data_IF_309594947535
#
_entry.id   IF_309594947535
#
_cell.length_a   1.000
_cell.length_b   1.000
_cell.length_c   1.000
_cell.angle_alpha   90.00
_cell.angle_beta   90.00
_cell.angle_gamma   90.00
#
_symmetry.space_group_name_H-M   'P 1'
#
loop_
_entity.id
_entity.type
_entity.pdbx_description
1 polymer ?
#
# COMPACT_ATOMS: atom_id res chain seq x y z
N UNK A 1 2.20 -10.80 -10.88
CA UNK A 1 3.19 -11.26 -9.10
C UNK A 1 2.45 -11.93 -8.55
N UNK A 2 1.88 -13.68 -8.79
CA UNK A 2 1.45 -14.02 -8.11
C UNK A 2 2.51 -15.35 -7.79
N UNK A 3 3.87 -15.28 -8.52
CA UNK A 3 4.90 -16.53 -8.48
C UNK A 3 5.47 -16.77 -7.43
N UNK A 4 5.78 -15.04 -6.48
CA UNK A 4 6.76 -14.99 -5.13
C UNK A 4 5.40 -15.64 -3.94
N UNK A 5 4.24 -15.36 -4.17
CA UNK A 5 3.31 -16.31 -3.19
C UNK A 5 3.24 -17.44 -3.35
N UNK A 6 3.19 -18.21 -4.26
CA UNK A 6 3.22 -19.33 -4.44
C UNK A 6 4.28 -20.35 -3.97
N UNK A 7 5.56 -19.60 -4.48
CA UNK A 7 6.86 -19.84 -3.67
C UNK A 7 7.08 -19.61 -1.89
N UNK A 8 6.42 -19.22 -1.62
CA UNK A 8 6.35 -18.57 -0.40
C UNK A 8 5.82 -19.75 0.69
N UNK A 9 4.60 -20.16 0.52
CA UNK A 9 3.69 -21.08 0.96
C UNK A 9 4.30 -22.55 0.46
N UNK A 10 5.03 -22.62 -0.58
CA UNK A 10 5.28 -23.93 -0.90
C UNK A 10 6.93 -24.00 -0.05
N UNK A 11 7.47 -23.19 -0.01
CA UNK A 11 8.74 -23.31 1.17
C UNK A 11 8.09 -23.55 2.50
N UNK A 12 7.05 -23.76 3.10
CA UNK A 12 6.67 -23.84 4.50
C UNK A 12 6.29 -25.61 4.42
N UNK A 13 6.13 -26.47 3.30
CA UNK A 13 5.94 -27.32 3.29
C UNK A 13 7.42 -28.20 3.03
N UNK A 14 8.18 -27.60 2.53
CA UNK A 14 9.17 -28.32 1.56
C UNK A 14 10.86 -28.22 1.96
N UNK A 15 11.45 -27.26 2.98
CA UNK A 15 12.58 -27.60 3.52
C UNK A 15 13.09 -28.04 4.74
N UNK A 16 13.82 -28.74 4.55
CA UNK A 16 14.49 -29.63 5.27
C UNK A 16 15.69 -28.52 6.20
N UNK A 17 15.89 -28.74 7.09
CA UNK A 17 16.03 -27.86 8.74
C UNK A 17 17.39 -27.39 7.93
N UNK A 18 17.39 -25.60 7.89
CA UNK A 18 18.40 -25.50 7.56
C UNK A 18 18.64 -23.62 6.95
N UNK A 19 17.61 -23.42 5.78
CA UNK A 19 17.30 -22.61 4.90
C UNK A 19 16.35 -21.62 5.39
N UNK A 20 15.05 -22.19 5.72
CA UNK A 20 14.30 -21.55 6.12
C UNK A 20 14.68 -20.33 7.72
N UNK A 21 15.44 -21.00 8.16
CA UNK A 21 16.11 -20.12 9.71
C UNK A 21 16.82 -18.91 9.08
N UNK A 22 17.74 -19.21 8.24
CA UNK A 22 18.77 -17.91 7.55
C UNK A 22 17.47 -17.02 6.60
N UNK A 23 16.49 -17.57 6.14
CA UNK A 23 15.43 -16.53 5.18
C UNK A 23 14.52 -15.72 6.29
N UNK A 24 14.36 -16.50 7.53
CA UNK A 24 14.02 -15.58 8.81
C UNK A 24 14.41 -14.55 9.09
N UNK A 25 15.79 -15.08 9.82
CA UNK A 25 16.33 -14.04 9.98
C UNK A 25 16.97 -12.42 9.54
N UNK A 26 17.10 -12.74 7.81
CA UNK A 26 17.40 -11.89 7.07
C UNK A 26 15.47 -10.73 6.92
N UNK A 27 14.60 -12.07 7.01
CA UNK A 27 13.12 -10.98 7.12
C UNK A 27 13.36 -10.23 8.56
N UNK A 28 13.80 -10.47 9.44
CA UNK A 28 13.43 -9.61 10.75
C UNK A 28 14.66 -8.27 10.54
N UNK A 29 15.76 -8.58 9.95
CA UNK A 29 16.65 -7.68 9.88
C UNK A 29 16.19 -6.51 9.22
N UNK A 30 15.93 -7.12 8.21
CA UNK A 30 15.34 -5.89 7.11
C UNK A 30 13.83 -5.17 7.64
N UNK A 31 13.17 -5.54 8.23
CA UNK A 31 11.89 -5.14 9.00
C UNK A 31 12.52 -4.39 10.03
N UNK A 32 13.30 -4.80 10.93
CA UNK A 32 14.01 -3.86 11.98
C UNK A 32 14.40 -2.96 11.19
N UNK A 33 15.16 -3.10 10.19
CA UNK A 33 16.56 -1.40 9.39
C UNK A 33 14.39 -0.61 8.52
N UNK A 34 13.59 -1.43 7.81
CA UNK A 34 12.49 -0.47 7.38
C UNK A 34 11.85 0.60 8.62
N UNK A 35 11.63 -0.36 9.92
CA UNK A 35 11.17 0.44 10.78
C UNK A 35 12.08 1.63 11.51
N UNK A 36 13.19 1.26 11.32
CA UNK A 36 14.24 2.10 11.82
C UNK A 36 14.68 3.79 10.41
N UNK A 37 14.08 3.52 9.34
CA UNK A 37 14.17 4.44 8.36
C UNK A 37 12.91 5.13 7.88
N UNK A 38 11.83 4.68 8.64
CA UNK A 38 10.55 5.35 8.55
C UNK A 38 10.95 6.88 9.18
N UNK A 39 9.98 7.95 8.45
CA UNK A 39 10.50 9.43 9.05
C UNK A 39 9.38 9.69 9.87
N UNK A 40 9.78 10.73 10.58
CA UNK A 40 8.72 11.36 11.49
C UNK A 40 7.24 11.33 11.32
N UNK A 41 6.98 11.80 9.98
CA UNK A 41 5.80 12.17 9.62
C UNK A 41 5.03 10.15 8.86
N UNK A 42 5.72 9.67 9.30
CA UNK A 42 5.12 8.13 8.94
C UNK A 42 5.39 7.93 7.28
N UNK A 43 6.15 8.32 6.52
CA UNK A 43 6.43 8.19 5.10
C UNK A 43 8.07 7.33 4.98
N UNK A 44 8.07 6.60 3.83
CA UNK A 44 9.39 6.75 3.66
C UNK A 44 9.94 7.17 2.05
N UNK A 45 10.76 7.30 1.67
CA UNK A 45 11.51 7.70 0.38
C UNK A 45 12.11 6.22 -0.15
N UNK A 46 11.89 6.73 -1.64
CA UNK A 46 13.01 5.78 -2.36
C UNK A 46 14.10 6.46 -3.33
N UNK A 47 15.12 6.19 -3.64
CA UNK A 47 16.01 6.38 -4.75
C UNK A 47 15.51 6.25 -6.14
N UNK A 48 14.83 5.49 -6.43
CA UNK A 48 14.10 5.02 -7.46
C UNK A 48 12.79 5.53 -8.02
N UNK A 49 12.27 6.50 -7.10
CA UNK A 49 11.27 7.14 -7.36
C UNK A 49 10.89 7.86 -6.90
N UNK A 50 10.34 9.20 -7.22
CA UNK A 50 10.06 10.79 -6.41
C UNK A 50 9.04 10.84 -5.49
N UNK A 51 7.92 9.84 -6.18
CA UNK A 51 6.63 9.74 -4.82
C UNK A 51 7.25 9.11 -3.51
N UNK A 52 6.71 9.83 -2.58
CA UNK A 52 6.67 9.10 -0.96
C UNK A 52 6.14 8.02 -0.88
N UNK A 53 4.64 7.58 -1.56
CA UNK A 53 3.54 7.33 -1.55
C UNK A 53 3.87 6.13 -2.05
N UNK A 54 4.66 5.83 -3.32
CA UNK A 54 5.29 4.40 -3.77
C UNK A 54 6.26 3.89 -2.57
N UNK A 55 7.05 4.22 -2.37
CA UNK A 55 7.93 4.39 -1.02
C UNK A 55 7.35 3.67 0.16
N UNK A 56 6.09 4.23 0.86
CA UNK A 56 5.31 4.39 1.81
C UNK A 56 4.46 3.03 2.00
N UNK A 57 4.10 2.78 0.32
CA UNK A 57 3.20 1.07 0.06
C UNK A 57 4.09 0.02 0.42
N UNK A 58 5.62 0.29 -0.65
CA UNK A 58 6.17 -0.85 -0.50
C UNK A 58 6.99 -0.92 1.14
N UNK A 59 7.43 0.14 1.73
CA UNK A 59 7.64 -0.32 3.11
C UNK A 59 6.62 -0.68 4.00
N UNK A 60 5.38 0.10 4.39
CA UNK A 60 4.23 -0.83 5.08
C UNK A 60 3.60 -1.83 4.56
N UNK A 61 3.32 -2.28 3.43
CA UNK A 61 3.27 -3.53 3.11
C UNK A 61 4.31 -4.64 3.13
N UNK A 62 5.18 -4.83 3.07
CA UNK A 62 6.41 -5.27 3.40
C UNK A 62 6.19 -5.80 4.83
N UNK A 63 5.95 -4.28 5.21
CA UNK A 63 6.03 -4.57 7.31
C UNK A 63 4.80 -5.04 7.42
N UNK A 64 3.44 -5.21 7.09
CA UNK A 64 2.43 -5.41 7.20
C UNK A 64 2.73 -7.19 7.38
N UNK A 65 3.39 -7.98 6.47
CA UNK A 65 3.10 -9.03 6.01
C UNK A 65 4.34 -9.87 6.77
N UNK A 66 5.29 -9.06 6.89
CA UNK A 66 6.56 -9.85 7.18
C UNK A 66 7.22 -9.55 8.90
N UNK A 67 6.48 -8.11 9.06
CA UNK A 67 7.11 -7.89 10.41
C UNK A 67 6.61 -8.33 11.69
N UNK A 68 6.06 -9.12 11.63
CA UNK A 68 4.83 -9.21 12.84
C UNK A 68 4.22 -8.07 13.83
N UNK A 69 4.31 -8.32 15.07
CA UNK A 69 3.50 -7.35 16.36
C UNK A 69 4.32 -6.09 15.81
N UNK A 70 5.76 -6.23 16.09
CA UNK A 70 6.54 -5.05 16.08
C UNK A 70 6.61 -3.83 15.03
N UNK A 71 5.83 -4.29 14.12
CA UNK A 71 5.06 -3.34 12.82
C UNK A 71 4.12 -2.27 13.22
N UNK A 72 3.41 -2.54 14.54
CA UNK A 72 2.19 -2.26 14.28
C UNK A 72 2.32 -0.53 14.40
N UNK A 73 2.83 -0.19 15.18
CA UNK A 73 3.08 1.93 15.56
C UNK A 73 3.83 2.29 13.79
N UNK A 74 4.86 1.75 13.02
CA UNK A 74 4.81 2.03 11.89
C UNK A 74 4.14 2.00 11.02
N UNK A 75 2.90 1.07 10.83
CA UNK A 75 1.56 0.89 10.03
C UNK A 75 0.58 1.80 10.39
N UNK A 76 0.84 2.12 12.12
CA UNK A 76 -0.39 3.47 12.33
C UNK A 76 -0.36 4.30 11.82
N UNK A 77 1.05 4.86 11.56
CA UNK A 77 1.62 5.92 11.57
C UNK A 77 1.45 6.15 9.66
N UNK A 78 1.44 5.10 8.88
CA UNK A 78 1.55 5.40 7.41
C UNK A 78 0.25 5.61 7.28
N UNK A 79 -1.03 4.90 8.19
CA UNK A 79 -2.48 4.72 7.96
C UNK A 79 -2.55 6.18 7.90
N UNK A 80 -2.32 6.99 9.11
CA UNK A 80 -2.57 8.54 9.45
C UNK A 80 -1.89 9.37 8.46
N UNK A 81 -0.51 9.13 8.23
CA UNK A 81 0.22 10.10 7.11
C UNK A 81 -0.74 10.00 6.09
N UNK A 82 -1.14 8.55 5.51
CA UNK A 82 -2.03 8.39 4.05
C UNK A 82 -3.13 9.90 4.64
N UNK A 83 -3.93 9.21 5.28
CA UNK A 83 -5.40 10.36 5.69
C UNK A 83 -5.13 11.84 5.65
N UNK A 84 -4.10 11.84 6.33
CA UNK A 84 -3.98 13.83 6.27
C UNK A 84 -3.68 14.40 5.23
N UNK A 85 -3.11 13.12 4.24
CA UNK A 85 -2.53 13.99 2.85
C UNK A 85 -3.50 13.76 1.75
N UNK A 86 -4.71 13.48 1.92
CA UNK A 86 -5.97 13.09 0.90
C UNK A 86 -5.90 14.82 0.71
N UNK A 87 -6.06 14.83 -0.91
CA UNK A 87 -6.86 16.22 -1.82
C UNK A 87 -8.19 16.02 -1.03
N UNK A 88 -9.22 17.58 -1.36
CA UNK A 88 -10.49 17.49 -1.72
C UNK A 88 -10.98 16.58 -2.23
N UNK A 89 -10.73 16.99 -3.81
CA UNK A 89 -10.67 16.11 -4.78
C UNK A 89 -10.66 14.43 -4.55
N UNK A 90 -10.26 13.45 -3.31
CA UNK A 90 -9.66 12.54 -3.19
C UNK A 90 -8.64 11.65 -3.68
N UNK A 91 -8.22 12.52 -4.42
CA UNK A 91 -6.14 12.38 -5.24
C UNK A 91 -5.46 11.86 -3.71
N UNK A 92 -3.94 11.16 -4.24
CA UNK A 92 -3.21 11.69 -3.43
C UNK A 92 -1.50 12.32 -4.84
N UNK A 93 -1.08 12.69 -4.16
CA UNK A 93 0.70 12.74 -4.56
C UNK A 93 1.31 13.76 -4.56
N UNK A 94 2.43 13.93 -4.40
CA UNK A 94 3.55 14.84 -4.06
C UNK A 94 3.69 16.58 -4.41
N UNK A 95 3.24 16.28 -5.59
CA UNK A 95 2.85 17.86 -6.09
C UNK A 95 1.47 17.97 -6.75
N UNK A 96 0.83 17.11 -7.48
CA UNK A 96 -0.58 17.26 -7.96
C UNK A 96 -1.31 15.88 -7.45
N UNK A 97 -2.63 15.82 -7.53
CA UNK A 97 -3.39 14.65 -7.65
C UNK A 97 -2.90 13.94 -8.78
N UNK A 98 -2.31 12.19 -8.41
CA UNK A 98 -2.05 11.44 -9.74
C UNK A 98 -2.52 10.33 -9.37
N UNK A 99 -2.90 9.64 -10.83
CA UNK A 99 -3.60 8.14 -10.65
C UNK A 99 -2.60 7.49 -10.07
N UNK A 100 -1.30 7.17 -10.17
CA UNK A 100 -0.17 6.45 -9.61
C UNK A 100 -0.19 6.58 -7.96
N UNK A 101 -0.45 7.75 -7.65
CA UNK A 101 -0.13 8.07 -6.34
C UNK A 101 -1.58 7.03 -5.66
N UNK A 102 -2.18 8.09 -6.10
CA UNK A 102 -3.80 7.73 -5.39
C UNK A 102 -3.76 6.32 -5.39
N UNK A 103 -3.75 5.42 -6.56
CA UNK A 103 -3.64 4.00 -6.63
C UNK A 103 -2.81 3.50 -5.04
N UNK A 104 -1.51 3.75 -4.87
CA UNK A 104 -0.40 3.49 -3.93
C UNK A 104 -0.99 3.81 -2.61
N UNK A 105 -1.95 4.77 -2.52
CA UNK A 105 -2.54 4.86 -1.02
C UNK A 105 -3.78 4.33 -0.82
N UNK A 106 -4.95 4.13 -1.49
CA UNK A 106 -5.82 3.28 -1.72
C UNK A 106 -5.70 1.99 -1.52
N UNK A 107 -4.32 1.25 -2.01
CA UNK A 107 -3.76 -0.11 -1.85
C UNK A 107 -3.45 -0.54 -0.70
N UNK A 108 -2.46 0.58 0.09
CA UNK A 108 -1.92 0.92 1.34
C UNK A 108 -3.65 0.81 2.30
N UNK A 109 -4.06 2.01 2.32
CA UNK A 109 -4.90 1.99 3.12
C UNK A 109 -6.48 0.51 3.46
N UNK A 110 -6.99 -0.32 2.27
CA UNK A 110 -7.09 -1.07 2.26
C UNK A 110 -6.53 -2.73 2.98
N UNK A 111 -5.34 -3.05 2.46
CA UNK A 111 -4.55 -3.91 3.28
C UNK A 111 -4.29 -3.56 4.83
N UNK A 112 -4.13 -2.08 5.17
CA UNK A 112 -3.54 -2.04 6.93
C UNK A 112 -4.69 -1.61 7.37
N UNK A 113 -5.99 -1.49 7.13
CA UNK A 113 -6.87 -1.48 7.78
C UNK A 113 -8.24 -2.79 7.68
N UNK A 114 -7.94 -3.15 6.75
CA UNK A 114 -9.04 -4.52 6.19
C UNK A 114 -9.16 -5.23 7.53
N UNK A 115 -8.36 -5.41 8.91
CA UNK A 115 -8.66 -6.05 10.20
C UNK A 115 -10.15 -5.51 10.45
N UNK A 116 -10.41 -4.02 10.32
CA UNK A 116 -11.56 -3.16 11.16
C UNK A 116 -10.34 -2.48 12.40
N UNK A 117 -9.65 -2.10 12.52
CA UNK A 117 -8.83 -1.92 13.40
C UNK A 117 -8.97 -0.09 13.62
N UNK A 118 -8.24 0.33 14.65
CA UNK A 118 -8.71 2.19 14.68
C UNK A 118 -8.44 2.69 13.34
N UNK A 119 -9.03 3.98 12.75
CA UNK A 119 -9.19 4.18 11.96
C UNK A 119 -9.70 3.85 10.70
N UNK A 120 -10.12 2.51 10.40
CA UNK A 120 -11.04 1.56 9.70
C UNK A 120 -11.97 2.58 9.06
N UNK A 121 -13.00 2.94 9.73
CA UNK A 121 -13.62 4.02 9.12
C UNK A 121 -13.68 4.88 7.89
N UNK A 122 -12.61 5.78 8.98
CA UNK A 122 -12.04 7.49 7.78
C UNK A 122 -11.21 6.37 6.84
N UNK A 123 -10.75 5.50 6.62
CA UNK A 123 -9.91 4.55 5.60
C UNK A 123 -11.00 4.20 4.66
N UNK A 124 -11.77 3.63 4.82
CA UNK A 124 -12.74 3.28 4.35
C UNK A 124 -13.09 4.38 3.17
N UNK A 125 -13.95 5.23 4.06
CA UNK A 125 -14.24 6.86 3.36
C UNK A 125 -13.63 7.24 1.76
N UNK A 126 -11.78 7.51 2.96
CA UNK A 126 -11.32 8.18 1.89
C UNK A 126 -10.65 7.20 0.80
N UNK A 127 -10.77 5.58 1.14
CA UNK A 127 -10.77 4.84 -0.14
C UNK A 127 -11.62 4.35 -0.93
N UNK A 128 -12.79 5.29 -0.73
CA UNK A 128 -14.13 5.38 -1.47
C UNK A 128 -13.88 6.86 -2.52
N UNK A 129 -13.25 7.87 -2.14
CA UNK A 129 -13.11 9.19 -2.65
C UNK A 129 -11.68 8.74 -3.81
N UNK A 130 -10.74 8.07 -3.27
CA UNK A 130 -9.64 7.45 -3.75
C UNK A 130 -10.39 7.04 -5.18
N UNK A 131 -11.11 5.88 -4.98
CA UNK A 131 -11.82 5.12 -5.60
C UNK A 131 -12.71 6.17 -7.13
N UNK A 132 -13.20 6.55 -6.38
CA UNK A 132 -14.04 7.68 -7.34
C UNK A 132 -12.74 8.59 -8.23
N UNK A 133 -11.66 9.30 -7.80
CA UNK A 133 -10.68 9.93 -8.53
C UNK A 133 -10.45 9.27 -9.44
N UNK A 134 -9.87 8.11 -9.23
CA UNK A 134 -9.12 6.72 -10.22
C UNK A 134 -10.12 6.61 -11.58
N UNK A 135 -11.36 5.92 -11.11
CA UNK A 135 -12.22 5.61 -11.59
C UNK A 135 -12.74 6.96 -12.84
N UNK A 136 -12.47 8.50 -12.63
CA UNK A 136 -12.62 9.05 -13.79
C UNK A 136 -11.32 9.69 -14.00
N UNK A 137 -9.89 9.17 -13.75
CA UNK A 137 -8.72 10.01 -13.78
C UNK A 137 -7.73 8.92 -14.35
N UNK A 138 -7.79 7.59 -13.94
CA UNK A 138 -6.99 6.62 -13.87
C UNK A 138 -6.99 5.67 -15.32
N UNK A 139 -7.55 6.02 -16.14
CA UNK A 139 -7.59 4.75 -16.97
C UNK A 139 -7.04 5.79 -18.25
N UNK A 140 -6.58 6.98 -18.42
CA UNK A 140 -5.98 8.01 -19.26
C UNK A 140 -4.54 7.42 -18.67
N UNK A 141 -3.56 6.52 -19.87
CA UNK A 141 -2.53 6.19 -20.28
C UNK A 141 -1.35 7.16 -20.72
N UNK A 142 -2.18 8.28 -21.35
CA UNK A 142 -1.23 9.40 -21.65
C UNK A 142 -0.68 10.76 -21.11
N UNK A 143 -1.50 10.13 -19.63
CA UNK A 143 -1.57 12.03 -18.63
C UNK A 143 -1.00 11.71 -17.60
N UNK A 144 0.47 10.12 -17.14
CA UNK A 144 1.33 10.06 -16.04
C UNK A 144 2.22 10.74 -16.12
N UNK A 145 2.38 11.69 -15.26
CA UNK A 145 3.42 12.58 -14.99
C UNK A 145 5.10 11.17 -14.33
N UNK A 146 6.01 12.06 -14.79
CA UNK A 146 7.13 11.02 -14.52
C UNK A 146 7.61 11.21 -13.14
N UNK A 147 7.28 9.91 -12.60
CA UNK A 147 7.79 9.82 -10.88
C UNK A 147 8.84 8.63 -11.14
N UNK A 148 9.19 8.31 -12.04
CA UNK A 148 10.60 7.02 -12.00
C UNK A 148 11.66 7.34 -12.43
N UNK A 149 12.88 7.51 -11.48
CA UNK A 149 13.68 7.94 -11.65
C UNK A 149 14.56 7.09 -12.79
N UNK A 150 15.16 7.29 -13.69
CA UNK A 150 16.29 6.77 -14.55
C UNK A 150 17.72 7.14 -14.60
N UNK A 151 17.73 7.80 -15.66
CA UNK A 151 18.97 9.15 -16.44
C UNK A 151 18.40 10.62 -16.42
N UNK A 152 16.64 10.48 -16.59
CA UNK A 152 15.61 11.08 -16.67
C UNK A 152 14.06 10.42 -15.57
N UNK A 153 13.55 11.69 -15.59
CA UNK A 153 12.49 11.18 -14.78
C UNK A 153 11.31 10.04 -15.93
N UNK A 154 10.58 9.54 -15.91
CA UNK A 154 9.83 8.70 -16.93
C UNK A 154 8.35 8.17 -16.29
N UNK A 155 7.60 7.97 -16.80
CA UNK A 155 6.39 7.09 -16.61
C UNK A 155 6.22 5.77 -17.61
N UNK A 156 6.32 4.59 -16.67
CA UNK A 156 6.02 3.28 -17.31
C UNK A 156 4.63 3.37 -17.25
N UNK A 157 3.78 4.07 -18.31
CA UNK A 157 2.34 3.79 -18.51
C UNK A 157 1.72 2.67 -17.67
N UNK A 158 2.28 1.48 -18.73
CA UNK A 158 1.53 0.12 -17.88
C UNK A 158 1.58 -0.23 -16.75
N UNK A 159 2.98 0.20 -16.29
CA UNK A 159 2.86 -0.52 -14.63
C UNK A 159 1.75 0.69 -13.92
N UNK A 160 1.87 2.18 -14.29
CA UNK A 160 0.84 2.79 -13.55
C UNK A 160 -0.68 2.21 -13.92
N UNK A 161 -0.64 2.11 -14.59
CA UNK A 161 -2.49 1.49 -15.24
C UNK A 161 -2.51 -0.08 -14.57
N UNK A 162 -1.49 -0.56 -14.26
CA UNK A 162 -1.73 -1.68 -13.46
C UNK A 162 -1.92 -1.85 -12.07
N UNK A 163 -1.62 -0.71 -11.76
CA UNK A 163 -1.37 -0.32 -10.15
C UNK A 163 -3.10 0.40 -9.53
N UNK A 164 -3.16 1.12 -10.89
CA UNK A 164 -4.71 1.62 -10.84
C UNK A 164 -5.29 0.35 -10.71
N UNK A 165 -5.96 -0.29 -11.52
CA UNK A 165 -6.98 -1.41 -12.10
C UNK A 165 -6.35 -2.46 -10.80
N UNK A 166 -4.87 -2.33 -10.10
CA UNK A 166 -5.26 -3.49 -8.75
C UNK A 166 -5.27 -2.83 -7.95
N UNK A 167 -5.56 -1.46 -7.32
CA UNK A 167 -6.23 -0.93 -6.71
C UNK A 167 -7.78 -0.48 -6.34
N UNK A 168 -8.51 -0.63 -7.73
CA UNK A 168 -9.83 -0.75 -7.93
C UNK A 168 -10.61 -1.72 -8.16
N UNK A 169 -9.88 -3.12 -8.60
CA UNK A 169 -10.03 -4.48 -8.25
C UNK A 169 -10.04 -4.88 -6.52
N UNK A 170 -9.16 -4.18 -5.48
CA UNK A 170 -8.99 -4.67 -4.47
C UNK A 170 -10.34 -3.95 -3.33
N UNK A 171 -9.97 -2.86 -3.95
CA UNK A 171 -11.65 -1.96 -3.13
C UNK A 171 -12.86 -2.56 -3.63
N UNK A 172 -13.13 -2.78 -4.85
CA UNK A 172 -14.25 -3.72 -5.15
C UNK A 172 -14.50 -5.44 -4.52
N UNK A 173 -13.00 -5.68 -3.85
CA UNK A 173 -13.30 -7.33 -3.39
C UNK A 173 -13.58 -7.05 -1.47
N UNK A 174 -13.44 -5.98 -1.22
CA UNK A 174 -13.48 -5.65 0.23
C UNK A 174 -14.99 -5.73 0.32
N UNK A 175 -15.90 -6.51 1.24
CA UNK A 175 -17.31 -6.70 0.94
C UNK A 175 -18.00 -5.78 2.13
N UNK A 176 -19.04 -5.19 2.23
CA UNK A 176 -19.80 -4.62 2.79
C UNK A 176 -20.24 -5.08 4.03
N UNK A 177 -19.30 -5.42 5.01
CA UNK A 177 -19.31 -6.56 6.32
C UNK A 177 -19.01 -5.27 7.30
N UNK A 178 -21.16 -4.68 7.67
CA UNK A 178 -21.02 -4.91 8.90
C UNK A 178 -22.19 -3.55 8.68
N UNK A 179 -23.27 -4.38 8.15
CA UNK A 179 -24.58 -3.86 8.23
C UNK A 179 -25.65 -5.01 8.78
N UNK A 180 -25.52 -5.36 9.92
CA UNK A 180 -27.16 -6.43 10.25
C UNK A 180 -26.28 -7.11 11.50
N UNK A 181 -26.81 -5.80 12.58
CA UNK A 181 -27.53 -6.25 13.86
C UNK A 181 -28.23 -5.19 14.63
N UNK A 182 -29.47 -5.02 14.11
CA UNK A 182 -30.17 -4.19 15.05
C UNK A 182 -30.80 -5.49 15.71
N UNK A 183 -31.03 -5.68 17.17
CA UNK A 183 -31.63 -6.59 17.97
C UNK A 183 -33.58 -5.54 17.44
N UNK A 184 -34.40 -6.39 16.85
CA UNK A 184 -35.79 -6.06 17.21
C UNK A 184 -35.76 -6.67 18.24
N UNK A 185 -36.36 -5.53 19.50
CA UNK A 185 -37.33 -5.88 20.65
C UNK A 185 -38.08 -6.81 20.79
#
# INVERSE_FOLDING_TARGET
MEALGCHLSALSEGLVDGDGGRYRDAVARIAAWLRGRQRPDGSWSDKWHASPFFATMRCALTLHRYAGPDAAEALRGSVDWLLERQRENGSWGRWEGTAEESAYAVRTLLELTGDGGPRSREAREAVGRGCDFLVEHGLDVDRHPPLWIGKELYAPAHLVRAAVLGALIAARREPATNNTTQPVS
#
